data_IF_278928951191
#
_entry.id   IF_278928951191
#
_cell.length_a   1.000
_cell.length_b   1.000
_cell.length_c   1.000
_cell.angle_alpha   90.00
_cell.angle_beta   90.00
_cell.angle_gamma   90.00
#
_symmetry.space_group_name_H-M   'P 1'
#
loop_
_entity.id
_entity.type
_entity.pdbx_description
1 polymer ?
#
# COMPACT_ATOMS: atom_id res chain seq x y z
N UNK A 1 -0.63 12.69 4.65
CA UNK A 1 -0.14 12.20 3.91
C UNK A 1 -0.87 10.68 4.33
N UNK A 2 -1.69 10.02 3.52
CA UNK A 2 -1.96 8.77 3.69
C UNK A 2 -1.09 7.57 4.10
N UNK A 3 -1.80 6.74 5.29
CA UNK A 3 -0.21 5.72 5.76
C UNK A 3 -1.63 4.71 5.72
N UNK A 4 -0.87 3.46 5.34
CA UNK A 4 -1.12 1.92 5.80
C UNK A 4 -0.58 0.94 6.08
N UNK A 5 -0.45 0.24 6.93
CA UNK A 5 -0.29 -1.41 6.53
C UNK A 5 -1.25 -2.80 6.64
N UNK A 6 -0.46 -3.44 6.10
CA UNK A 6 -0.97 -5.08 5.94
C UNK A 6 0.00 -5.71 6.95
N UNK A 7 -0.89 -6.63 7.23
CA UNK A 7 -0.69 -7.48 8.43
C UNK A 7 -0.96 -8.90 7.54
N UNK A 8 0.05 -9.93 7.17
CA UNK A 8 -0.32 -11.15 6.63
C UNK A 8 0.41 -12.08 7.41
N UNK A 9 -0.06 -12.99 8.05
CA UNK A 9 0.14 -13.91 9.13
C UNK A 9 -0.41 -15.34 9.03
N UNK A 10 0.42 -16.62 9.43
CA UNK A 10 0.15 -18.37 9.68
C UNK A 10 -1.08 -18.16 10.45
N UNK A 11 -1.60 -17.88 11.22
CA UNK A 11 -2.09 -17.30 12.41
C UNK A 11 -2.88 -16.21 12.67
N UNK A 12 -4.31 -16.18 13.27
CA UNK A 12 -4.66 -14.98 13.46
C UNK A 12 -4.05 -14.40 14.48
N UNK A 13 -4.17 -12.83 13.90
CA UNK A 13 -3.81 -11.97 14.72
C UNK A 13 -4.95 -10.95 15.29
N UNK A 14 -5.01 -10.44 16.87
CA UNK A 14 -6.26 -9.42 17.41
C UNK A 14 -6.11 -8.42 16.53
N UNK A 15 -6.70 -7.61 15.78
CA UNK A 15 -6.95 -6.70 15.12
C UNK A 15 -6.35 -5.49 15.93
N UNK A 16 -6.74 -5.27 17.21
CA UNK A 16 -5.91 -3.83 18.28
C UNK A 16 -4.29 -4.24 18.11
N UNK A 17 -3.61 -4.88 17.75
CA UNK A 17 -1.92 -4.74 17.63
C UNK A 17 -1.63 -4.29 16.25
N UNK A 18 -2.67 -4.60 15.37
CA UNK A 18 -2.45 -3.68 14.41
C UNK A 18 -2.69 -2.51 14.10
N UNK A 19 -3.59 -2.11 14.95
CA UNK A 19 -4.14 -0.51 14.88
C UNK A 19 -4.12 0.07 15.58
N UNK A 20 -3.33 -0.17 16.95
CA UNK A 20 -2.91 0.80 17.93
C UNK A 20 -1.88 2.10 17.88
N UNK A 21 -1.72 2.58 16.86
CA UNK A 21 -1.09 4.05 16.62
C UNK A 21 -0.66 4.62 15.70
N UNK A 22 -1.56 5.43 15.57
CA UNK A 22 -0.74 6.99 14.79
C UNK A 22 -2.07 7.86 14.56
N UNK A 23 -2.28 9.65 15.61
CA UNK A 23 -2.65 10.59 15.64
C UNK A 23 -2.77 11.40 14.50
N UNK A 24 -2.01 11.02 13.68
CA UNK A 24 -2.23 12.11 12.61
C UNK A 24 -2.91 12.55 10.59
N UNK A 25 -3.84 11.64 11.04
CA UNK A 25 -4.68 11.27 9.89
C UNK A 25 -6.26 11.56 10.41
N UNK A 26 -6.97 12.67 10.18
CA UNK A 26 -7.93 13.22 10.49
C UNK A 26 -9.66 12.56 9.48
N UNK A 27 -8.41 12.30 8.18
CA UNK A 27 -10.05 12.46 7.14
C UNK A 27 -10.70 11.00 6.68
N UNK A 28 -10.63 10.19 7.49
CA UNK A 28 -11.33 9.02 7.92
C UNK A 28 -9.94 7.54 7.70
N UNK A 29 -10.68 6.70 7.82
CA UNK A 29 -10.24 5.13 7.62
C UNK A 29 -10.44 4.19 6.66
N UNK A 30 -10.18 3.64 6.84
CA UNK A 30 -10.70 1.96 6.72
C UNK A 30 -9.91 0.61 6.97
N UNK A 31 -10.73 -0.60 7.32
CA UNK A 31 -9.66 -1.58 7.94
C UNK A 31 -10.65 -2.65 7.06
N UNK A 32 -10.24 -3.30 6.23
CA UNK A 32 -10.51 -5.01 5.79
C UNK A 32 -9.76 -5.94 6.23
N UNK A 33 -10.35 -6.92 6.07
CA UNK A 33 -9.91 -8.38 6.89
C UNK A 33 -10.69 -9.42 5.76
N UNK A 34 -9.72 -9.93 5.18
CA UNK A 34 -9.70 -11.62 4.44
C UNK A 34 -9.37 -12.41 5.57
N UNK A 35 -10.32 -12.85 6.35
CA UNK A 35 -10.11 -14.02 7.33
C UNK A 35 -11.37 -14.91 7.80
N UNK A 36 -10.63 -16.12 7.06
CA UNK A 36 -11.95 -17.71 6.87
C UNK A 36 -12.16 -17.56 7.96
N UNK A 37 -11.91 -17.23 9.56
CA UNK A 37 -11.89 -18.12 10.40
C UNK A 37 -13.33 -17.33 11.29
N UNK A 38 -13.78 -16.18 11.29
CA UNK A 38 -14.49 -15.12 11.88
C UNK A 38 -15.74 -14.55 11.93
N UNK A 39 -15.98 -14.15 10.54
CA UNK A 39 -17.48 -13.49 9.98
C UNK A 39 -17.24 -13.78 8.61
N UNK A 40 -17.10 -14.86 8.00
CA UNK A 40 -17.15 -15.53 6.82
C UNK A 40 -17.96 -16.74 7.59
N UNK A 41 -19.06 -17.03 7.64
CA UNK A 41 -20.19 -18.04 7.72
C UNK A 41 -19.75 -18.86 5.99
N UNK A 42 -19.85 -19.94 5.69
CA UNK A 42 -19.85 -20.71 4.48
C UNK A 42 -21.23 -20.09 4.02
N UNK A 43 -22.32 -19.74 4.55
CA UNK A 43 -23.38 -19.33 3.88
C UNK A 43 -23.57 -18.21 3.35
N UNK A 44 -22.41 -16.72 4.19
CA UNK A 44 -22.46 -15.66 3.49
C UNK A 44 -21.24 -15.58 2.62
N UNK A 45 -20.79 -16.38 2.35
CA UNK A 45 -19.32 -16.51 1.35
C UNK A 45 -18.12 -15.53 1.15
N UNK A 46 -17.37 -16.26 0.70
CA UNK A 46 -15.76 -15.67 0.96
C UNK A 46 -15.45 -13.98 0.91
N UNK A 47 -16.41 -13.42 1.15
CA UNK A 47 -16.09 -12.16 0.52
C UNK A 47 -15.27 -11.34 1.40
N UNK A 48 -14.35 -10.41 1.72
CA UNK A 48 -13.86 -9.82 2.69
C UNK A 48 -14.83 -8.51 3.79
N UNK A 49 -14.68 -9.08 4.87
CA UNK A 49 -15.19 -7.60 5.82
C UNK A 49 -14.70 -6.49 6.13
N UNK A 50 -15.02 -5.53 5.80
CA UNK A 50 -14.54 -4.51 5.37
C UNK A 50 -15.11 -3.44 6.71
N UNK A 51 -14.61 -2.29 7.29
CA UNK A 51 -15.21 -1.34 8.17
C UNK A 51 -14.38 0.21 7.99
N UNK A 52 -14.85 1.12 7.36
CA UNK A 52 -14.93 1.96 7.07
C UNK A 52 -15.35 3.32 7.30
N UNK A 53 -15.10 4.08 8.05
CA UNK A 53 -15.66 5.43 8.27
C UNK A 53 -14.77 7.01 7.73
N UNK A 54 -15.56 8.03 8.19
CA UNK A 54 -15.13 9.43 8.07
C UNK A 54 -14.68 9.95 8.73
N UNK A 55 -14.49 9.43 9.51
CA UNK A 55 -14.45 9.73 10.96
C UNK A 55 -12.30 9.22 11.88
N UNK A 56 -12.08 10.40 12.52
CA UNK A 56 -10.65 9.59 12.75
C UNK A 56 -10.31 7.93 13.36
N UNK A 57 -9.79 7.08 13.37
CA UNK A 57 -9.54 5.79 13.45
C UNK A 57 -9.59 5.73 15.22
N UNK A 58 -8.73 6.79 15.87
CA UNK A 58 -8.54 6.88 17.17
C UNK A 58 -9.73 7.31 18.20
N UNK A 59 -10.61 7.92 17.50
CA UNK A 59 -11.53 8.56 17.98
C UNK A 59 -13.19 7.33 17.01
N UNK A 60 -12.80 6.13 17.10
CA UNK A 60 -13.72 5.50 16.49
C UNK A 60 -14.03 4.47 18.00
N UNK A 61 -15.09 4.43 18.35
CA UNK A 61 -15.55 3.59 19.78
C UNK A 61 -15.44 2.26 19.27
N UNK A 62 -16.55 1.80 17.70
CA UNK A 62 -16.88 0.93 17.65
C UNK A 62 -15.49 0.16 16.71
N UNK A 63 -14.67 0.78 15.97
CA UNK A 63 -13.26 0.09 15.81
C UNK A 63 -12.91 -0.56 16.96
N UNK A 64 -12.47 0.77 18.02
CA UNK A 64 -11.71 -0.13 18.90
C UNK A 64 -12.57 -1.38 19.71
N UNK A 65 -14.09 -1.06 19.74
CA UNK A 65 -14.67 -2.49 20.17
C UNK A 65 -14.04 -4.22 19.21
N UNK A 66 -14.18 -3.54 17.38
CA UNK A 66 -14.27 -4.52 17.12
C UNK A 66 -12.68 -5.09 16.98
N UNK A 67 -11.65 -3.92 16.94
CA UNK A 67 -10.42 -4.57 16.93
C UNK A 67 -9.82 -5.68 18.06
N UNK A 68 -10.39 -5.13 19.21
CA UNK A 68 -10.74 -6.50 20.41
C UNK A 68 -11.37 -7.25 20.25
N UNK A 69 -12.17 -7.25 19.77
CA UNK A 69 -12.93 -9.06 19.60
C UNK A 69 -13.03 -9.82 18.16
N UNK A 70 -12.12 -8.65 16.94
CA UNK A 70 -11.66 -9.57 15.96
C UNK A 70 -9.84 -9.97 15.29
N UNK A 71 -9.82 -11.20 15.10
CA UNK A 71 -8.82 -11.73 14.83
C UNK A 71 -8.88 -12.61 13.51
N UNK A 72 -7.75 -11.92 12.79
CA UNK A 72 -7.49 -12.52 11.06
C UNK A 72 -6.43 -12.74 10.92
N UNK A 73 -5.47 -13.43 9.80
CA UNK A 73 -4.53 -13.87 9.17
C UNK A 73 -4.35 -12.69 8.34
N UNK A 74 -5.03 -12.10 7.61
CA UNK A 74 -4.72 -10.80 7.09
C UNK A 74 -5.09 -9.61 7.01
N UNK A 75 -5.19 -8.94 7.36
CA UNK A 75 -5.54 -7.37 7.77
C UNK A 75 -4.50 -6.49 7.07
N UNK A 76 -5.76 -5.28 6.36
CA UNK A 76 -5.49 -3.89 5.40
C UNK A 76 -5.69 -2.90 6.24
N UNK A 77 -5.09 -2.31 6.77
CA UNK A 77 -5.53 -1.10 7.85
C UNK A 77 -4.50 0.17 6.69
N UNK A 78 -5.74 1.30 6.91
CA UNK A 78 -5.65 2.18 6.07
C UNK A 78 -5.92 4.04 6.42
N UNK A 79 -5.25 4.91 6.91
CA UNK A 79 -5.92 6.16 7.83
C UNK A 79 -5.13 7.13 6.18
N UNK A 80 -6.42 7.65 6.32
CA UNK A 80 -6.67 8.92 4.88
C UNK A 80 -6.25 9.92 5.40
N UNK A 81 -5.48 10.61 4.45
CA UNK A 81 -5.25 11.92 4.82
C UNK A 81 -5.64 12.88 3.17
N UNK A 82 -7.20 13.24 3.46
CA UNK A 82 -7.82 14.20 2.30
C UNK A 82 -6.51 15.59 1.87
N UNK A 83 -6.20 15.48 0.17
CA UNK A 83 -5.66 16.40 -0.28
C UNK A 83 -6.55 16.96 -1.55
N UNK A 84 -7.29 16.14 -2.02
CA UNK A 84 -8.35 16.06 -3.21
C UNK A 84 -9.46 15.21 -3.04
N UNK A 85 -10.46 15.96 -3.35
CA UNK A 85 -12.44 15.36 -3.01
C UNK A 85 -12.43 15.23 -1.78
N UNK A 86 -13.94 14.68 -1.56
CA UNK A 86 -14.52 15.14 -0.61
C UNK A 86 -14.76 13.87 0.45
N UNK A 87 -15.17 14.13 1.78
CA UNK A 87 -14.81 12.97 3.23
C UNK A 87 -16.21 12.25 2.55
N UNK A 88 -16.02 11.33 1.90
CA UNK A 88 -17.55 10.53 1.76
C UNK A 88 -16.64 9.06 1.81
N UNK A 89 -17.70 8.22 2.04
CA UNK A 89 -17.21 6.42 2.70
C UNK A 89 -16.93 5.97 1.38
N UNK A 90 -17.44 6.58 0.24
CA UNK A 90 -16.45 5.87 -0.89
C UNK A 90 -15.49 6.11 -0.95
N UNK A 91 -14.65 7.04 -0.65
CA UNK A 91 -13.33 7.53 -1.22
C UNK A 91 -12.51 6.93 0.14
N UNK A 92 -13.01 6.10 1.30
CA UNK A 92 -12.08 5.42 1.81
C UNK A 92 -11.59 4.16 1.87
N UNK A 93 -10.63 4.05 1.63
CA UNK A 93 -9.61 2.60 1.09
C UNK A 93 -9.90 1.41 2.69
N UNK A 94 -9.64 0.20 2.40
CA UNK A 94 -10.02 -0.50 0.77
C UNK A 94 -11.14 -0.80 0.04
N UNK A 95 -10.70 -0.82 -1.54
CA UNK A 95 -11.95 -1.13 -2.13
C UNK A 95 -11.72 -2.43 -2.36
N UNK A 96 -12.88 -2.67 -3.06
CA UNK A 96 -13.11 -4.24 -2.91
C UNK A 96 -13.79 -4.84 -4.19
N UNK A 97 -13.49 -5.72 -5.01
CA UNK A 97 -13.92 -6.45 -6.34
C UNK A 97 -13.87 -8.04 -6.05
N UNK A 98 -15.28 -8.87 -5.56
CA UNK A 98 -15.10 -10.12 -5.32
C UNK A 98 -14.10 -10.43 -4.35
N UNK A 99 -13.09 -11.29 -4.07
CA UNK A 99 -12.56 -11.70 -3.50
C UNK A 99 -11.08 -10.40 -3.46
N UNK A 100 -10.73 -9.64 -4.69
CA UNK A 100 -10.00 -8.61 -4.86
C UNK A 100 -9.89 -7.31 -3.79
N UNK A 101 -9.40 -6.83 -2.98
CA UNK A 101 -8.87 -5.64 -2.21
C UNK A 101 -7.63 -5.05 -2.26
N UNK A 102 -7.69 -4.04 -2.71
CA UNK A 102 -6.55 -2.83 -2.88
C UNK A 102 -7.05 -2.06 -1.48
N UNK A 103 -5.63 -1.68 -1.24
CA UNK A 103 -5.21 -0.37 -0.79
C UNK A 103 -4.33 0.22 -1.80
N UNK A 104 -4.76 1.63 -1.80
CA UNK A 104 -4.21 2.55 -3.14
C UNK A 104 -3.85 3.66 -1.86
N UNK A 105 -2.66 3.84 -1.65
CA UNK A 105 -2.62 4.95 -0.51
C UNK A 105 -1.45 6.12 -1.83
N UNK A 106 -2.07 6.61 -2.50
CA UNK A 106 -2.01 7.72 -2.87
C UNK A 106 -1.00 8.57 -2.52
N UNK A 107 -0.13 8.41 -1.90
CA UNK A 107 0.68 9.23 -1.00
C UNK A 107 0.82 11.28 -1.05
N UNK A 108 0.00 11.85 -0.66
CA UNK A 108 -0.03 13.20 -0.93
C UNK A 108 0.59 14.20 -0.50
N UNK A 109 1.91 14.64 -0.63
CA UNK A 109 2.43 15.84 -0.71
C UNK A 109 2.20 16.69 -2.08
N UNK A 110 2.05 15.73 -2.99
CA UNK A 110 1.99 16.11 -4.50
C UNK A 110 1.15 14.85 -5.49
N UNK A 111 0.24 13.91 -5.04
CA UNK A 111 -1.07 13.67 -5.66
C UNK A 111 -0.49 12.27 -6.31
N UNK A 112 -0.70 11.26 -5.38
CA UNK A 112 -1.01 10.08 -6.68
C UNK A 112 -0.95 10.15 -7.72
N UNK A 113 -1.26 9.94 -8.78
CA UNK A 113 -1.77 9.32 -10.33
C UNK A 113 -1.41 11.62 -10.92
N UNK A 114 -0.19 11.90 -11.09
CA UNK A 114 -0.20 12.74 -12.06
C UNK A 114 -1.41 13.23 -12.77
N UNK A 115 -1.56 14.45 -12.65
CA UNK A 115 -2.40 15.18 -13.36
C UNK A 115 -3.87 14.63 -13.43
N UNK A 116 -4.07 13.71 -13.04
CA UNK A 116 -5.58 12.69 -12.86
C UNK A 116 -6.69 13.22 -13.85
N UNK A 117 -6.96 14.85 -13.14
CA UNK A 117 -7.72 15.37 -13.80
C UNK A 117 -7.84 15.20 -15.56
N UNK A 118 -6.68 15.22 -16.03
CA UNK A 118 -6.53 15.20 -17.17
C UNK A 118 -6.78 14.25 -17.96
N UNK A 119 -6.10 13.04 -17.34
CA UNK A 119 -6.05 11.98 -17.81
C UNK A 119 -7.21 10.89 -17.41
N UNK A 120 -8.51 11.58 -16.63
CA UNK A 120 -9.41 10.48 -16.32
C UNK A 120 -9.74 10.46 -17.43
N UNK A 121 -10.35 11.07 -18.63
CA UNK A 121 -11.24 11.07 -19.33
C UNK A 121 -10.67 9.55 -20.24
N UNK A 122 -9.32 10.04 -20.57
CA UNK A 122 -8.72 9.07 -21.83
C UNK A 122 -8.70 7.43 -20.85
N UNK A 123 -8.52 7.70 -19.66
CA UNK A 123 -8.21 6.15 -18.63
C UNK A 123 -9.56 5.51 -18.51
N UNK A 124 -11.14 6.53 -18.96
CA UNK A 124 -12.11 5.90 -18.81
C UNK A 124 -12.85 5.47 -20.02
N UNK A 125 -12.08 6.14 -21.75
CA UNK A 125 -12.18 5.41 -22.53
C UNK A 125 -11.67 4.30 -23.04
N UNK A 126 -10.40 4.07 -22.13
CA UNK A 126 -9.92 2.72 -22.39
C UNK A 126 -10.13 1.67 -21.33
N UNK A 127 -11.24 1.81 -20.79
CA UNK A 127 -11.79 0.86 -19.72
C UNK A 127 -12.76 0.04 -20.92
N UNK A 128 -13.30 -1.31 -20.22
CA UNK A 128 -14.37 -2.01 -21.02
C UNK A 128 -15.31 -1.60 -19.70
N UNK A 129 -16.91 -1.68 -20.40
CA UNK A 129 -17.93 -1.04 -20.04
C UNK A 129 -17.76 -1.72 -18.47
N UNK A 130 -17.98 -2.55 -18.47
CA UNK A 130 -18.06 -3.60 -17.35
C UNK A 130 -17.30 -2.85 -15.73
N UNK A 131 -16.21 -2.49 -16.22
CA UNK A 131 -15.49 -1.97 -15.47
C UNK A 131 -15.86 -0.44 -15.07
N UNK A 132 -16.27 0.06 -15.66
CA UNK A 132 -16.96 1.46 -15.52
C UNK A 132 -18.09 0.80 -14.11
N UNK A 133 -18.64 0.05 -13.94
CA UNK A 133 -19.55 -0.32 -13.28
C UNK A 133 -18.97 -0.82 -11.91
N UNK A 134 -17.66 -1.68 -12.37
CA UNK A 134 -16.85 -1.39 -10.28
C UNK A 134 -16.54 -0.38 -9.78
N UNK A 135 -16.33 0.71 -10.50
CA UNK A 135 -16.03 2.22 -9.91
C UNK A 135 -17.48 2.93 -9.28
N UNK A 136 -17.45 3.31 -8.31
CA UNK A 136 -18.79 4.04 -7.55
C UNK A 136 -18.49 5.33 -8.23
N UNK A 137 -18.64 5.65 -9.50
CA UNK A 137 -17.63 6.72 -9.97
C UNK A 137 -17.36 8.08 -9.10
N UNK A 138 -16.58 7.74 -7.78
CA UNK A 138 -16.14 8.48 -6.69
C UNK A 138 -15.27 9.20 -7.84
N UNK A 139 -14.64 10.13 -6.45
CA UNK A 139 -13.23 11.48 -7.16
C UNK A 139 -11.79 10.78 -7.24
N UNK A 140 -11.63 9.93 -6.32
CA UNK A 140 -10.61 8.84 -6.22
C UNK A 140 -9.81 8.17 -7.30
N UNK A 141 -8.80 8.86 -7.21
CA UNK A 141 -8.02 8.52 -8.64
C UNK A 141 -7.23 6.99 -8.33
N UNK A 142 -7.21 6.35 -7.03
CA UNK A 142 -7.20 5.11 -6.38
C UNK A 142 -8.39 4.22 -6.80
N UNK A 143 -9.26 4.33 -6.87
CA UNK A 143 -10.84 3.52 -7.14
C UNK A 143 -10.47 3.21 -8.89
N UNK A 144 -10.02 4.75 -9.55
CA UNK A 144 -10.03 4.46 -11.13
C UNK A 144 -8.70 4.02 -11.27
N UNK A 145 -7.31 3.61 -10.74
CA UNK A 145 -6.46 3.34 -11.08
C UNK A 145 -6.64 1.27 -10.91
N UNK A 146 -7.56 0.91 -9.51
CA UNK A 146 -8.25 -0.31 -8.88
C UNK A 146 -9.35 -0.57 -9.88
N UNK A 147 -9.52 0.10 -11.17
CA UNK A 147 -10.64 -0.56 -12.16
C UNK A 147 -9.79 -0.44 -13.20
N UNK A 148 -8.95 -0.11 -12.91
CA UNK A 148 -7.65 -0.28 -14.25
C UNK A 148 -7.02 -1.26 -13.97
N UNK A 149 -6.58 -1.78 -13.15
CA UNK A 149 -5.72 -3.09 -12.48
C UNK A 149 -6.71 -4.45 -13.18
N UNK A 150 -8.39 -4.27 -12.72
CA UNK A 150 -9.27 -5.53 -12.58
C UNK A 150 -9.36 -5.45 -14.40
N UNK A 151 -9.47 -4.88 -15.05
CA UNK A 151 -9.45 -4.95 -16.66
C UNK A 151 -7.83 -5.44 -16.91
N UNK A 152 -6.82 -5.46 -16.46
CA UNK A 152 -5.96 -5.98 -16.86
C UNK A 152 -5.63 -7.83 -16.58
N UNK A 153 -6.87 -8.06 -15.74
CA UNK A 153 -6.84 -9.28 -15.04
C UNK A 153 -7.47 -10.31 -16.44
N UNK A 154 -6.87 -11.66 -16.55
CA UNK A 154 -7.64 -12.31 -17.35
C UNK A 154 -9.41 -12.79 -17.33
N UNK A 155 -9.76 -12.80 -16.01
CA UNK A 155 -11.09 -12.45 -15.33
C UNK A 155 -10.98 -12.11 -13.68
N UNK A 156 -11.67 -11.15 -13.68
CA UNK A 156 -11.61 -10.42 -12.68
C UNK A 156 -12.46 -10.97 -11.62
N UNK A 157 -13.34 -11.52 -11.78
CA UNK A 157 -14.62 -12.43 -10.80
C UNK A 157 -13.82 -13.82 -10.85
N UNK A 158 -12.48 -14.53 -10.83
CA UNK A 158 -11.99 -15.31 -11.15
C UNK A 158 -11.96 -15.53 -9.18
N UNK A 159 -12.34 -16.19 -8.56
CA UNK A 159 -12.13 -16.94 -6.77
C UNK A 159 -10.64 -17.17 -6.41
N UNK A 160 -9.63 -17.18 -7.45
CA UNK A 160 -8.19 -17.58 -7.26
C UNK A 160 -7.18 -16.71 -8.47
N UNK A 161 -6.09 -16.32 -8.13
CA UNK A 161 -4.89 -15.92 -8.95
C UNK A 161 -3.79 -16.38 -8.90
N UNK A 162 -3.03 -16.11 -9.57
CA UNK A 162 -1.16 -16.64 -9.64
C UNK A 162 -0.70 -15.45 -9.03
N UNK A 163 0.31 -15.70 -7.97
CA UNK A 163 0.70 -14.40 -7.49
C UNK A 163 1.20 -13.60 -8.85
N UNK A 164 1.88 -14.57 -9.82
CA UNK A 164 2.53 -13.81 -11.27
C UNK A 164 1.36 -13.27 -12.47
N UNK A 165 -0.28 -13.81 -12.00
CA UNK A 165 -1.21 -13.02 -12.72
C UNK A 165 -1.34 -11.65 -12.23
N UNK A 166 -1.46 -11.61 -10.63
CA UNK A 166 -1.67 -10.20 -10.32
C UNK A 166 -0.14 -9.65 -10.17
N UNK A 167 0.74 -9.61 -9.98
CA UNK A 167 2.09 -9.03 -10.49
C UNK A 167 1.88 -8.51 -12.53
N UNK A 168 1.36 -9.48 -13.13
CA UNK A 168 1.64 -8.69 -14.32
C UNK A 168 0.43 -7.62 -14.70
N UNK A 169 -0.83 -8.06 -13.59
CA UNK A 169 -1.61 -7.02 -13.93
C UNK A 169 -1.16 -5.68 -13.23
N UNK A 170 -0.74 -5.75 -12.09
CA UNK A 170 -0.17 -4.48 -11.26
C UNK A 170 0.98 -3.75 -12.38
N UNK A 171 2.13 -4.32 -13.37
CA UNK A 171 3.10 -4.00 -13.40
C UNK A 171 2.34 -3.14 -15.20
N UNK A 172 1.20 -4.11 -16.07
CA UNK A 172 0.60 -3.54 -16.95
C UNK A 172 -0.06 -2.14 -16.13
N UNK A 173 -0.78 -2.19 -15.47
CA UNK A 173 -1.44 -1.21 -14.73
C UNK A 173 -0.91 -0.04 -14.19
N UNK A 174 0.57 0.13 -14.09
CA UNK A 174 1.77 1.22 -13.42
C UNK A 174 2.07 1.53 -15.53
N UNK A 175 2.23 0.85 -16.18
CA UNK A 175 2.76 1.03 -17.34
C UNK A 175 1.38 2.20 -18.20
N UNK A 176 0.31 1.35 -18.39
CA UNK A 176 -0.72 2.30 -18.46
C UNK A 176 -0.90 3.51 -18.04
N UNK A 177 -0.60 3.82 -16.86
CA UNK A 177 -1.29 5.05 -15.83
C UNK A 177 0.78 5.98 -16.49
N UNK A 178 1.35 5.57 -16.76
CA UNK A 178 2.66 6.18 -17.14
C UNK A 178 2.46 6.66 -18.56
N UNK A 179 1.78 5.55 -19.50
CA UNK A 179 1.70 6.03 -20.69
C UNK A 179 0.48 7.04 -20.64
N UNK A 180 -0.73 7.31 -20.22
CA UNK A 180 -1.81 7.66 -20.09
C UNK A 180 -1.16 9.28 -19.38
N UNK A 181 -0.09 9.20 -18.72
CA UNK A 181 0.35 10.46 -17.77
C UNK A 181 1.19 11.61 -19.05
N UNK A 182 1.68 10.91 -20.07
CA UNK A 182 2.69 11.30 -21.14
C UNK A 182 4.20 11.72 -20.34
N UNK A 183 5.09 12.21 -21.80
CA UNK A 183 6.28 12.73 -21.16
C UNK A 183 6.67 13.79 -20.70
N UNK A 184 5.38 14.42 -21.00
CA UNK A 184 5.79 15.74 -20.68
C UNK A 184 5.60 17.08 -19.42
N UNK A 185 4.61 16.58 -18.50
CA UNK A 185 4.55 16.96 -17.25
C UNK A 185 5.14 16.71 -16.48
N UNK A 186 5.34 17.76 -15.70
CA UNK A 186 6.24 17.82 -14.32
C UNK A 186 5.84 17.43 -13.03
N UNK A 187 4.72 16.81 -13.06
CA UNK A 187 4.12 16.41 -12.36
C UNK A 187 4.59 15.03 -12.16
N UNK A 188 4.77 14.61 -10.60
CA UNK A 188 5.60 13.09 -10.48
C UNK A 188 3.89 11.95 -9.75
N UNK A 189 4.03 11.03 -10.59
CA UNK A 189 2.75 9.97 -9.50
C UNK A 189 3.70 9.09 -8.94
N UNK A 190 2.93 9.01 -7.76
CA UNK A 190 3.50 8.44 -6.74
C UNK A 190 2.55 7.02 -6.48
N UNK A 191 2.79 5.75 -6.89
CA UNK A 191 2.30 4.69 -6.76
C UNK A 191 2.32 3.91 -6.02
N UNK A 192 2.12 3.87 -4.40
CA UNK A 192 2.44 3.08 -3.77
C UNK A 192 1.18 2.29 -3.48
N UNK A 193 0.57 1.45 -4.40
CA UNK A 193 -0.56 0.30 -4.72
C UNK A 193 -0.21 -0.63 -3.65
N UNK A 194 -1.54 -1.39 -3.09
CA UNK A 194 -1.26 -2.60 -2.25
C UNK A 194 -2.67 -3.52 -3.05
N UNK A 195 -2.23 -4.64 -3.56
CA UNK A 195 -3.29 -5.46 -3.92
C UNK A 195 -3.50 -6.89 -3.07
N UNK A 196 -4.72 -7.58 -2.91
CA UNK A 196 -4.85 -9.11 -2.21
C UNK A 196 -5.52 -9.71 -2.82
N UNK A 197 -5.56 -11.04 -2.93
CA UNK A 197 -7.01 -12.09 -3.67
C UNK A 197 -7.00 -12.90 -1.88
N UNK A 198 -6.66 -12.69 -1.23
CA UNK A 198 -6.26 -13.21 0.34
C UNK A 198 -5.92 -14.10 0.87
N UNK A 199 -5.04 -14.59 -0.65
CA UNK A 199 -3.63 -15.70 -0.42
C UNK A 199 -2.66 -14.98 -0.91
N UNK A 200 -1.78 -14.28 -1.93
CA UNK A 200 -1.14 -13.39 -2.45
C UNK A 200 -1.29 -12.02 -1.86
N UNK A 201 -0.36 -11.39 -1.40
CA UNK A 201 -0.06 -9.84 -1.30
C UNK A 201 0.68 -9.13 -2.16
N UNK A 202 0.51 -8.08 -3.15
CA UNK A 202 1.39 -7.53 -3.91
C UNK A 202 1.30 -6.09 -3.74
N UNK A 203 2.54 -5.24 -3.08
CA UNK A 203 2.66 -4.13 -2.91
C UNK A 203 3.63 -3.22 -4.02
N UNK A 204 3.81 -2.09 -4.16
CA UNK A 204 4.63 -1.26 -4.63
C UNK A 204 4.87 0.38 -3.84
N UNK A 205 6.66 0.35 -4.03
CA UNK A 205 6.68 1.14 -3.77
C UNK A 205 7.21 2.04 -5.24
N UNK A 206 6.68 3.41 -5.93
CA UNK A 206 7.15 3.61 -7.05
C UNK A 206 6.46 4.98 -7.08
N UNK A 207 7.80 5.43 -8.22
CA UNK A 207 7.15 6.80 -8.41
C UNK A 207 7.81 6.85 -9.84
N UNK A 208 7.65 7.69 -10.71
CA UNK A 208 7.57 8.27 -12.29
C UNK A 208 8.49 9.23 -11.80
N UNK A 209 9.84 9.27 -11.83
CA UNK A 209 11.15 10.18 -11.77
C UNK A 209 11.99 8.95 -11.16
N UNK A 210 13.27 9.55 -11.95
CA UNK A 210 14.30 9.63 -11.94
C UNK A 210 15.45 9.97 -11.15
N UNK A 211 14.78 10.97 -10.37
CA UNK A 211 15.76 11.92 -9.49
C UNK A 211 14.96 12.01 -8.21
N UNK A 212 13.80 11.84 -8.17
CA UNK A 212 13.14 11.75 -6.79
C UNK A 212 12.73 10.40 -6.53
N UNK A 213 13.01 9.76 -4.60
CA UNK A 213 11.93 9.22 -3.82
C UNK A 213 10.55 8.88 -3.84
N UNK A 214 10.45 7.98 -3.89
CA UNK A 214 8.84 6.98 -3.56
C UNK A 214 9.01 7.86 -2.25
N UNK A 215 7.53 7.69 -1.91
CA UNK A 215 6.90 7.44 -0.47
C UNK A 215 7.37 6.47 0.37
N UNK A 216 7.64 6.68 1.43
CA UNK A 216 8.35 5.66 2.66
C UNK A 216 7.59 4.10 2.20
N UNK A 217 8.02 3.14 2.27
CA UNK A 217 7.39 1.58 2.29
C UNK A 217 8.63 1.13 3.04
N UNK A 218 7.94 0.15 3.94
CA UNK A 218 8.89 -0.75 4.63
C UNK A 218 8.04 -2.01 4.98
N UNK A 219 8.70 -2.92 4.93
CA UNK A 219 8.32 -4.47 5.90
C UNK A 219 9.02 -5.43 6.72
N UNK A 220 8.43 -5.70 7.44
CA UNK A 220 9.10 -6.50 8.41
C UNK A 220 8.45 -8.25 8.80
N UNK A 221 9.49 -8.86 9.52
CA UNK A 221 8.93 -10.38 8.76
C UNK A 221 9.65 -10.89 10.12
N UNK A 222 8.77 -12.21 10.66
CA UNK A 222 9.22 -12.60 12.03
C UNK A 222 8.24 -14.02 12.29
N UNK A 223 8.56 -14.13 13.52
CA UNK A 223 7.65 -15.67 14.15
C UNK A 223 6.88 -15.02 14.41
N UNK A 224 6.62 -13.62 15.79
CA UNK A 224 5.61 -13.36 16.63
C UNK A 224 5.57 -11.66 16.75
N UNK A 225 4.78 -11.23 16.23
CA UNK A 225 4.39 -9.83 16.61
C UNK A 225 3.50 -9.33 18.10
N UNK A 226 4.33 -8.81 18.85
CA UNK A 226 3.45 -9.28 19.90
C UNK A 226 4.06 -7.79 20.97
N UNK A 227 3.14 -7.64 22.02
CA UNK A 227 3.30 -6.36 23.03
C UNK A 227 4.02 -7.01 23.79
N UNK A 228 5.27 -6.34 24.09
CA UNK A 228 6.61 -6.63 25.26
C UNK A 228 6.50 -5.54 26.48
N UNK A 229 6.02 -4.56 26.12
CA UNK A 229 5.48 -3.62 27.38
C UNK A 229 3.91 -2.70 27.33
N UNK A 230 3.42 -2.62 28.23
CA UNK A 230 2.25 -1.48 27.93
C UNK A 230 2.25 0.08 27.53
N UNK A 231 1.57 -0.07 26.99
CA UNK A 231 0.68 1.40 26.39
C UNK A 231 1.40 1.05 24.87
N UNK A 232 1.06 -0.14 24.09
CA UNK A 232 1.42 -0.06 22.94
C UNK A 232 3.05 -0.66 22.20
N UNK A 233 4.16 -0.85 23.07
CA UNK A 233 5.22 -1.31 22.74
C UNK A 233 5.09 -2.91 22.12
N UNK A 234 5.18 -2.78 20.61
CA UNK A 234 5.11 -3.88 19.53
C UNK A 234 6.60 -4.27 19.54
N UNK A 235 7.30 -5.02 19.17
CA UNK A 235 8.43 -6.22 18.78
C UNK A 235 7.93 -7.04 17.73
N UNK A 236 8.86 -6.96 16.43
CA UNK A 236 8.48 -8.19 16.04
C UNK A 236 9.82 -8.96 16.40
N UNK A 237 9.55 -10.43 16.76
CA UNK A 237 10.23 -11.10 17.46
C UNK A 237 10.64 -12.53 15.93
N UNK A 238 11.92 -13.57 15.98
CA UNK A 238 12.37 -13.88 15.01
C UNK A 238 12.94 -15.28 15.69
N UNK A 239 12.15 -16.43 16.17
CA UNK A 239 12.85 -17.37 17.28
C UNK A 239 13.48 -18.41 16.09
N UNK A 240 13.19 -18.58 14.63
CA UNK A 240 13.49 -19.72 14.17
C UNK A 240 13.73 -18.80 12.47
N UNK A 241 13.88 -19.43 11.74
CA UNK A 241 14.38 -19.43 10.08
C UNK A 241 12.33 -19.39 9.49
N UNK A 242 11.54 -19.50 10.06
CA UNK A 242 10.15 -19.31 9.31
C UNK A 242 9.81 -17.62 9.34
N UNK A 243 9.16 -17.49 8.82
CA UNK A 243 8.66 -16.49 8.62
C UNK A 243 7.16 -16.55 8.80
N UNK A 244 6.37 -16.46 10.30
CA UNK A 244 5.01 -17.10 10.34
C UNK A 244 4.32 -15.67 9.81
N UNK A 245 4.69 -14.10 10.26
CA UNK A 245 4.26 -13.21 9.87
C UNK A 245 5.08 -12.42 8.92
N UNK A 246 4.49 -11.34 7.83
CA UNK A 246 5.10 -10.51 7.37
C UNK A 246 4.29 -9.22 7.41
N UNK A 247 4.51 -7.96 7.73
CA UNK A 247 4.15 -6.60 7.70
C UNK A 247 4.68 -5.82 6.75
N UNK A 248 3.76 -5.20 5.98
CA UNK A 248 4.65 -4.10 5.33
C UNK A 248 3.57 -3.39 5.94
N UNK A 249 4.17 -1.76 5.69
CA UNK A 249 3.64 -0.47 6.13
C UNK A 249 4.69 0.65 5.41
N UNK A 250 3.67 1.77 5.66
CA UNK A 250 4.10 3.05 4.87
C UNK A 250 5.11 3.51 6.05
N UNK A 251 5.72 3.22 7.22
CA UNK A 251 6.36 3.53 7.79
C UNK A 251 6.21 2.38 9.18
N UNK A 252 7.97 2.36 9.83
CA UNK A 252 8.24 1.32 11.08
C UNK A 252 6.99 1.90 12.27
N UNK A 253 6.32 0.28 12.36
CA UNK A 253 5.25 0.48 13.37
C UNK A 253 5.80 0.17 15.00
N UNK A 254 7.28 -0.10 15.28
CA UNK A 254 8.06 -0.81 16.03
C UNK A 254 8.63 0.37 16.88
N UNK A 255 8.94 0.18 17.83
CA UNK A 255 10.43 1.26 18.34
C UNK A 255 11.44 1.07 17.94
N UNK A 256 11.66 -0.17 17.86
CA UNK A 256 12.87 -0.98 17.22
C UNK A 256 13.17 -1.12 15.46
N UNK A 257 14.05 0.33 15.51
CA UNK A 257 13.95 0.63 13.97
C UNK A 257 14.72 -0.65 13.17
N UNK A 258 15.43 -1.73 13.64
CA UNK A 258 16.12 -2.67 13.02
C UNK A 258 15.45 -4.03 13.24
N UNK A 259 13.74 -4.00 13.34
CA UNK A 259 13.18 -5.04 12.69
C UNK A 259 12.73 -4.69 11.24
N UNK A 260 12.50 -3.29 11.08
CA UNK A 260 12.43 -3.00 9.48
C UNK A 260 13.33 -2.89 8.59
N UNK A 261 12.72 -3.18 7.24
CA UNK A 261 13.42 -3.09 6.65
C UNK A 261 12.70 -2.12 5.26
N UNK A 262 13.36 -1.30 4.67
CA UNK A 262 13.24 -0.21 3.83
C UNK A 262 13.07 -0.96 2.17
N UNK A 263 11.89 -0.99 1.73
CA UNK A 263 11.49 -1.29 0.45
C UNK A 263 12.12 -0.12 -0.22
N UNK A 264 13.18 -0.66 -1.31
CA UNK A 264 14.20 1.02 -2.15
C UNK A 264 12.82 0.87 -3.51
N UNK A 265 12.85 2.60 -3.61
CA UNK A 265 12.09 2.92 -4.67
C UNK A 265 12.13 1.97 -5.94
N UNK A 266 10.95 2.08 -6.64
CA UNK A 266 10.63 1.32 -7.81
C UNK A 266 10.93 -0.15 -7.44
N UNK A 267 10.75 -0.92 -6.82
CA UNK A 267 10.02 -2.03 -6.12
C UNK A 267 9.00 -2.40 -6.00
N UNK A 268 8.59 -4.21 -6.24
CA UNK A 268 7.51 -4.37 -5.69
C UNK A 268 7.76 -5.54 -5.17
N UNK A 269 7.18 -5.64 -3.91
CA UNK A 269 6.88 -6.88 -3.30
C UNK A 269 5.98 -7.64 -2.97
N UNK A 270 5.93 -8.83 -3.59
CA UNK A 270 5.62 -9.94 -3.61
C UNK A 270 4.88 -11.27 -2.19
N UNK A 271 3.90 -10.93 -1.73
CA UNK A 271 3.48 -12.18 -0.48
C UNK A 271 2.84 -13.52 -0.86
N UNK A 272 4.11 -14.40 -0.87
CA UNK A 272 3.46 -15.71 -2.02
C UNK A 272 2.15 -16.52 -0.44
N UNK A 273 1.59 -17.46 -1.07
CA UNK A 273 0.59 -17.85 -0.46
C UNK A 273 1.06 -19.09 1.06
N UNK A 274 2.69 -19.21 0.61
CA UNK A 274 3.55 -20.12 0.77
C UNK A 274 4.79 -19.22 2.16
N UNK A 275 3.90 -17.97 2.45
CA UNK A 275 4.58 -16.81 3.35
C UNK A 275 6.25 -16.45 2.95
N UNK A 276 6.49 -16.64 1.52
CA UNK A 276 7.63 -15.97 0.79
C UNK A 276 7.30 -14.40 0.40
N UNK A 277 8.67 -13.66 0.81
CA UNK A 277 8.68 -12.26 0.50
C UNK A 277 9.29 -12.17 -0.67
N UNK A 278 9.05 -11.90 -1.89
CA UNK A 278 9.57 -10.87 -2.92
C UNK A 278 10.36 -9.91 -3.24
N UNK A 279 11.10 -9.56 -3.28
CA UNK A 279 11.33 -8.33 -4.00
C UNK A 279 11.81 -8.28 -5.03
N UNK A 280 11.52 -7.10 -6.42
CA UNK A 280 11.32 -7.47 -7.53
C UNK A 280 11.52 -6.09 -8.09
N UNK A 281 12.46 -5.66 -8.44
CA UNK A 281 11.99 -4.14 -9.10
C UNK A 281 11.74 -3.88 -10.17
N UNK A 282 10.73 -2.73 -10.02
CA UNK A 282 10.16 -2.43 -11.18
C UNK A 282 11.36 -1.89 -12.42
N UNK A 283 11.10 -2.47 -13.40
CA UNK A 283 12.48 -2.16 -14.48
C UNK A 283 11.72 -1.11 -15.54
N UNK A 284 11.68 0.08 -15.81
CA UNK A 284 10.82 0.58 -16.68
C UNK A 284 12.24 2.50 -16.72
N UNK A 285 11.16 3.14 -17.68
CA UNK A 285 12.04 4.28 -18.04
C UNK A 285 12.58 5.20 -16.67
N UNK A 286 11.29 5.07 -15.72
CA UNK A 286 12.20 5.38 -14.49
C UNK A 286 13.01 4.55 -13.45
N UNK A 287 13.08 3.53 -13.51
CA UNK A 287 14.16 2.47 -13.07
C UNK A 287 15.66 2.95 -12.81
N UNK A 288 16.17 3.27 -11.84
CA UNK A 288 18.23 3.21 -11.55
C UNK A 288 18.14 2.53 -10.64
N UNK A 289 19.40 1.65 -11.48
CA UNK A 289 20.21 0.57 -10.79
C UNK A 289 20.71 1.19 -9.33
N UNK A 290 20.55 0.45 -8.54
CA UNK A 290 21.07 0.60 -6.89
C UNK A 290 23.18 1.02 -6.59
N UNK A 291 23.32 0.77 -7.93
CA UNK A 291 24.66 0.44 -8.67
C UNK A 291 24.99 1.71 -9.32
N UNK A 292 24.21 2.68 -9.88
CA UNK A 292 24.77 3.61 -10.53
C UNK A 292 25.18 4.45 -9.82
N UNK A 293 26.49 4.76 -10.05
CA UNK A 293 27.05 5.84 -8.80
C UNK A 293 27.02 7.37 -9.44
N UNK A 294 26.40 7.90 -10.59
CA UNK A 294 25.71 8.79 -11.05
C UNK A 294 24.07 9.04 -10.95
N UNK A 295 23.66 7.88 -9.79
CA UNK A 295 22.23 8.02 -9.68
C UNK A 295 22.07 9.63 -8.32
N UNK A 296 21.83 10.26 -9.67
CA UNK A 296 21.33 11.89 -8.62
C UNK A 296 20.39 11.51 -7.40
N UNK A 297 19.40 10.44 -7.59
CA UNK A 297 18.54 10.14 -6.57
C UNK A 297 18.70 10.20 -5.29
N UNK A 298 19.35 9.88 -5.03
CA UNK A 298 19.85 9.59 -3.03
C UNK A 298 20.56 10.66 -3.26
N UNK A 299 21.64 11.19 -4.06
CA UNK A 299 22.50 12.81 -3.61
C UNK A 299 21.52 13.95 -3.47
N UNK A 300 21.23 14.12 -4.71
CA UNK A 300 19.84 14.96 -4.77
C UNK A 300 18.48 15.40 -3.70
N UNK A 301 18.09 14.21 -3.35
CA UNK A 301 17.49 13.69 -2.11
C UNK A 301 17.41 14.28 -1.13
N UNK A 302 18.91 13.68 -0.39
CA UNK A 302 20.00 14.01 0.83
C UNK A 302 20.29 16.27 0.81
N UNK A 303 20.33 16.51 -0.26
CA UNK A 303 20.61 17.69 -0.50
C UNK A 303 18.82 18.44 -0.43
N UNK A 304 18.31 18.07 -0.91
CA UNK A 304 17.15 19.30 -0.50
C UNK A 304 16.46 18.79 1.02
N UNK A 305 16.43 17.90 1.22
CA UNK A 305 16.09 17.60 2.49
C UNK A 305 17.00 18.16 3.66
N UNK A 306 18.46 18.75 3.22
CA UNK A 306 19.04 19.13 4.28
C UNK A 306 20.24 17.88 5.34
N UNK A 307 19.97 16.89 4.59
CA UNK A 307 20.70 15.61 5.25
C UNK A 307 22.29 15.43 4.89
N UNK A 308 22.64 15.88 3.64
CA UNK A 308 23.96 16.12 3.46
C UNK A 308 24.27 17.23 3.86
N UNK A 309 25.51 17.89 4.95
CA UNK A 309 26.40 18.56 5.41
C UNK A 309 27.52 18.81 4.36
N UNK A 310 27.44 20.44 4.13
CA UNK A 310 28.57 20.82 3.03
C UNK A 310 29.84 20.53 3.54
N UNK A 311 30.59 20.11 2.39
CA UNK A 311 31.43 19.66 2.63
C UNK A 311 32.79 21.21 2.54
N UNK A 312 33.09 21.46 3.61
CA UNK A 312 33.48 22.32 4.07
C UNK A 312 34.72 22.01 3.33
N UNK A 313 35.08 23.03 2.30
CA UNK A 313 36.60 23.19 1.21
C UNK A 313 37.25 23.39 1.87
N UNK A 314 37.84 22.29 2.10
CA UNK A 314 39.71 22.68 3.11
C UNK A 314 40.27 23.62 2.09
N UNK A 315 40.04 24.74 2.54
CA UNK A 315 41.03 26.69 1.91
C UNK A 315 42.01 25.64 2.18
N UNK A 316 42.86 25.14 1.41
CA UNK A 316 44.48 24.57 0.75
C UNK A 316 45.43 26.07 1.80
N UNK A 317 46.56 25.58 2.10
CA UNK A 317 47.12 26.71 2.72
C UNK A 317 48.55 27.79 1.86
#
# INVERSE_FOLDING_TARGET
>A
MCRFVIYKGTSPVQLSHVHRRRPMNGDGFGVGQDGMILYTDEELGAQPCIFTSVTPAWNNINLTRLAEKIKSPLVFGHVRATTAGSLSLDNCHPFVHGKLMTDGSSSCTMGGIADFHLIKRKLQSQLPDVALIWSKATQANSEWAFALFLSKLPDPNATTFSSQTLRKAMLDTIASLNYLCGRGWDSLSLMNFCVTDGDAVIATRYISSRKDEAASLWFSSGTTFSEYADGGHYKMSKADKRENIIMIASEPLTFERADWMEIKTNTMVVITPKMNLLQIPIIDQFYVAPSDPNSARTIEFAREKGLLTPRKELSSP
#
